data_IF_489305579231
#
_entry.id   IF_489305579231
#
_cell.length_a   1.000
_cell.length_b   1.000
_cell.length_c   1.000
_cell.angle_alpha   90.00
_cell.angle_beta   90.00
_cell.angle_gamma   90.00
#
_symmetry.space_group_name_H-M   'P 1'
#
loop_
_entity.id
_entity.type
_entity.pdbx_description
1 polymer ?
#
# COMPACT_ATOMS: atom_id res chain seq x y z
N UNK A 1 15.23 -12.32 -12.67
CA UNK A 1 13.93 -11.74 -13.03
C UNK A 1 13.00 -11.66 -12.98
N UNK A 2 12.94 -10.57 -12.25
CA UNK A 2 11.58 -10.19 -11.43
C UNK A 2 10.45 -10.14 -12.13
N UNK A 3 9.02 -10.76 -11.47
CA UNK A 3 7.75 -10.45 -12.45
C UNK A 3 7.05 -9.56 -11.69
N UNK A 4 6.05 -8.72 -12.34
CA UNK A 4 4.67 -7.98 -11.98
C UNK A 4 4.72 -8.08 -10.74
N UNK A 5 4.67 -6.41 -9.94
CA UNK A 5 3.77 -6.05 -9.10
C UNK A 5 2.07 -6.19 -9.51
N UNK A 6 1.57 -6.95 -9.07
CA UNK A 6 0.02 -7.34 -9.37
C UNK A 6 -0.82 -6.57 -8.19
N UNK A 7 -1.20 -5.50 -8.38
CA UNK A 7 -1.95 -4.44 -7.62
C UNK A 7 -3.37 -5.78 -8.25
N UNK A 8 -3.92 -6.51 -7.52
CA UNK A 8 -5.40 -7.53 -7.67
C UNK A 8 -6.56 -5.90 -7.18
N UNK A 9 -7.03 -5.73 -8.36
CA UNK A 9 -8.24 -4.43 -7.70
C UNK A 9 -9.36 -4.76 -8.79
N UNK A 10 -10.30 -4.86 -8.00
CA UNK A 10 -11.33 -4.86 -9.46
C UNK A 10 -11.91 -3.76 -9.43
N UNK A 11 -10.93 -2.34 -8.65
CA UNK A 11 -11.34 -0.94 -8.99
C UNK A 11 -10.46 -0.53 -10.16
N UNK A 12 -11.46 1.04 -10.98
CA UNK A 12 -10.56 1.16 -11.74
C UNK A 12 -10.12 2.20 -11.14
N UNK A 13 -8.09 2.45 -11.43
CA UNK A 13 -7.33 3.80 -11.51
C UNK A 13 -7.93 4.98 -10.57
N UNK A 14 -9.03 5.21 -11.56
CA UNK A 14 -9.79 6.16 -11.59
C UNK A 14 -11.13 6.52 -10.12
N UNK A 15 -10.97 4.91 -9.56
CA UNK A 15 -12.12 5.13 -8.92
C UNK A 15 -11.79 5.25 -7.57
N UNK A 16 -10.28 3.83 -7.31
CA UNK A 16 -9.55 3.71 -5.71
C UNK A 16 -7.96 3.92 -6.39
N UNK A 17 -6.95 5.05 -5.61
CA UNK A 17 -5.78 5.42 -6.22
C UNK A 17 -5.12 4.28 -4.89
N UNK A 18 -4.08 3.61 -5.13
CA UNK A 18 -3.09 3.28 -3.90
C UNK A 18 -2.04 3.40 -4.48
N UNK A 19 -0.87 4.08 -4.38
CA UNK A 19 0.32 4.24 -4.45
C UNK A 19 1.33 4.32 -3.06
N UNK A 20 2.32 3.79 -3.53
CA UNK A 20 3.38 3.14 -2.54
C UNK A 20 4.49 3.89 -2.54
N UNK A 21 5.51 4.56 -1.52
CA UNK A 21 6.31 5.50 -1.59
C UNK A 21 7.18 5.02 -0.95
N UNK A 22 8.70 6.15 -1.04
CA UNK A 22 10.19 5.26 -0.34
C UNK A 22 10.56 7.20 -0.05
N UNK A 23 10.32 6.74 1.74
CA UNK A 23 11.47 7.88 2.24
C UNK A 23 12.74 7.50 2.59
N UNK A 24 13.78 8.58 1.73
CA UNK A 24 14.65 8.08 1.99
C UNK A 24 15.98 8.23 3.05
N UNK A 25 16.58 7.44 3.97
CA UNK A 25 17.36 8.13 4.95
C UNK A 25 17.83 8.83 5.00
N UNK A 26 16.85 10.06 6.04
CA UNK A 26 17.47 11.05 6.33
C UNK A 26 17.19 12.57 5.58
N UNK A 27 15.86 11.71 4.62
CA UNK A 27 15.44 12.86 3.72
C UNK A 27 13.97 13.04 4.23
N UNK A 28 13.08 13.91 3.72
CA UNK A 28 11.67 14.11 4.13
C UNK A 28 10.63 14.13 2.58
N UNK A 29 11.40 13.32 1.44
CA UNK A 29 10.45 13.49 0.57
C UNK A 29 10.28 11.94 0.39
N UNK A 30 9.12 11.85 -0.06
CA UNK A 30 8.34 10.96 -0.59
C UNK A 30 8.84 10.56 -1.94
N UNK A 31 9.34 9.57 -2.36
CA UNK A 31 9.41 8.62 -3.93
C UNK A 31 8.19 8.10 -4.11
N UNK A 32 7.49 8.33 -4.82
CA UNK A 32 6.01 6.87 -5.52
C UNK A 32 7.38 5.93 -6.14
N UNK A 33 6.73 4.55 -5.68
CA UNK A 33 7.45 3.70 -6.80
C UNK A 33 6.32 3.63 -7.64
N UNK A 34 7.45 3.08 -8.84
CA UNK A 34 6.93 2.87 -10.44
C UNK A 34 6.97 1.41 -10.01
N UNK A 35 5.37 1.03 -10.33
CA UNK A 35 5.45 -0.82 -10.96
C UNK A 35 6.24 -1.64 -11.55
N UNK A 36 6.87 -0.74 -12.93
CA UNK A 36 7.61 -1.30 -13.62
C UNK A 36 9.26 -1.77 -13.11
N UNK A 37 9.30 -1.02 -12.49
CA UNK A 37 10.81 -0.92 -11.93
C UNK A 37 10.80 -1.59 -10.20
N UNK A 38 12.49 -2.29 -10.50
CA UNK A 38 12.33 -2.67 -8.90
C UNK A 38 13.00 -2.20 -7.98
N UNK A 39 12.73 -0.89 -7.12
CA UNK A 39 13.36 0.09 -6.46
C UNK A 39 14.54 -0.67 -5.59
N UNK A 40 15.87 0.53 -5.34
CA UNK A 40 16.78 0.01 -4.81
C UNK A 40 16.58 0.61 -3.37
N UNK A 41 16.67 -0.13 -2.60
CA UNK A 41 16.21 0.41 -1.28
C UNK A 41 17.94 0.26 -0.22
N UNK A 42 17.59 0.96 0.83
CA UNK A 42 18.98 0.75 1.92
C UNK A 42 18.66 1.00 2.77
N UNK A 43 19.39 -0.24 3.98
CA UNK A 43 18.55 -0.12 5.31
C UNK A 43 18.47 1.44 6.09
N UNK A 44 17.41 1.61 6.54
CA UNK A 44 17.09 3.00 7.19
C UNK A 44 15.81 3.75 6.31
N UNK A 45 15.78 3.31 4.88
CA UNK A 45 15.15 3.81 4.19
C UNK A 45 13.18 3.62 4.60
N UNK A 46 12.30 3.94 4.22
CA UNK A 46 10.81 4.02 5.19
C UNK A 46 10.16 3.84 3.58
N UNK A 47 9.04 2.69 3.70
CA UNK A 47 8.19 2.13 3.16
C UNK A 47 6.78 2.72 3.26
N UNK A 48 6.22 4.30 2.73
CA UNK A 48 4.75 4.81 2.49
C UNK A 48 3.86 4.23 2.07
N UNK A 49 2.39 4.60 2.06
CA UNK A 49 1.28 3.89 1.51
C UNK A 49 0.64 5.39 1.44
N UNK A 50 -0.03 5.52 0.45
CA UNK A 50 -1.03 6.55 0.33
C UNK A 50 -2.17 5.89 -0.56
N UNK A 51 -3.34 6.42 -0.19
CA UNK A 51 -4.42 5.52 -0.83
C UNK A 51 -5.50 6.40 -0.84
N UNK A 52 -6.18 6.52 -1.54
CA UNK A 52 -7.61 7.31 -1.77
C UNK A 52 -8.64 6.49 -2.74
N UNK A 53 -9.84 6.83 -2.46
CA UNK A 53 -10.86 6.48 -2.66
C UNK A 53 -12.13 7.51 -3.15
N UNK A 54 -11.72 7.44 -4.22
CA UNK A 54 -12.71 8.65 -5.19
C UNK A 54 -14.28 7.58 -5.48
N UNK A 55 -14.73 6.64 -5.44
CA UNK A 55 -15.75 6.16 -5.73
C UNK A 55 -16.82 7.00 -4.93
N UNK A 56 -18.15 6.31 -4.82
CA UNK A 56 -19.95 6.73 -3.65
C UNK A 56 -19.25 5.16 -2.99
N UNK A 57 -18.33 4.47 -2.32
CA UNK A 57 -18.52 3.61 -1.91
C UNK A 57 -17.37 3.53 -0.85
N UNK A 58 -17.51 2.95 0.35
CA UNK A 58 -16.99 2.12 1.06
C UNK A 58 -15.92 1.36 0.62
N UNK A 59 -14.06 1.09 0.86
CA UNK A 59 -13.49 0.53 0.46
C UNK A 59 -12.27 0.23 1.82
N UNK A 60 -12.42 -1.38 1.82
CA UNK A 60 -11.39 -1.92 2.59
C UNK A 60 -9.95 -2.23 2.03
N UNK A 61 -9.18 -1.67 2.97
CA UNK A 61 -8.01 -1.46 2.21
C UNK A 61 -6.67 -2.36 3.18
N UNK A 62 -6.39 -3.70 2.67
CA UNK A 62 -5.19 -4.72 3.18
C UNK A 62 -4.22 -4.53 3.09
N UNK A 63 -2.83 -3.85 3.32
CA UNK A 63 -1.46 -4.41 3.03
C UNK A 63 -0.35 -6.09 3.71
N UNK A 64 -0.13 -6.29 2.54
CA UNK A 64 0.29 -7.15 2.98
C UNK A 64 1.82 -7.00 2.87
N UNK A 65 2.44 -7.42 4.09
CA UNK A 65 4.28 -7.72 3.13
C UNK A 65 4.46 -9.25 3.22
N UNK A 66 5.38 -9.48 2.24
CA UNK A 66 5.45 -10.83 1.65
C UNK A 66 7.31 -10.51 2.06
N UNK A 67 7.86 -11.29 2.60
CA UNK A 67 9.05 -11.07 3.07
C UNK A 67 9.99 -12.49 2.13
N UNK A 68 11.37 -11.85 2.48
CA UNK A 68 12.89 -12.89 1.36
C UNK A 68 12.21 -14.25 1.94
N UNK A 69 11.95 -14.60 2.72
CA UNK A 69 11.60 -16.00 3.69
C UNK A 69 10.18 -16.42 3.13
N UNK A 70 8.97 -15.87 2.34
CA UNK A 70 7.65 -15.92 1.66
C UNK A 70 6.91 -16.72 3.12
N UNK A 71 7.47 -15.56 4.31
CA UNK A 71 6.69 -15.20 5.14
C UNK A 71 5.12 -14.40 4.55
N UNK A 72 4.26 -14.19 4.91
CA UNK A 72 3.26 -13.41 5.02
C UNK A 72 3.22 -12.78 5.84
N UNK A 73 3.02 -11.23 6.18
CA UNK A 73 2.66 -10.50 7.51
C UNK A 73 1.71 -9.47 7.18
N UNK A 74 0.06 -9.35 7.84
CA UNK A 74 -0.65 -8.43 7.71
C UNK A 74 -0.24 -7.43 8.76
N UNK A 75 0.06 -5.83 7.65
CA UNK A 75 0.39 -4.35 8.20
C UNK A 75 -0.84 -3.82 8.61
N UNK A 76 -1.69 -3.58 7.60
CA UNK A 76 -2.13 -2.21 7.51
C UNK A 76 -3.93 -3.03 7.12
N UNK A 77 -4.97 -2.80 7.93
CA UNK A 77 -6.26 -3.14 7.64
C UNK A 77 -7.18 -1.65 8.07
N UNK A 78 -7.58 -0.99 6.73
CA UNK A 78 -8.22 0.26 6.89
C UNK A 78 -9.88 0.24 6.42
N UNK A 79 -10.51 1.23 6.71
CA UNK A 79 -11.35 1.66 6.02
C UNK A 79 -11.60 2.78 4.95
N UNK A 80 -11.30 3.27 3.81
CA UNK A 80 -11.26 4.18 3.03
C UNK A 80 -12.88 4.94 2.84
N UNK A 81 -12.68 5.99 3.59
CA UNK A 81 -14.04 6.66 3.35
C UNK A 81 -14.24 7.05 2.35
N UNK A 82 -15.54 7.26 0.97
CA UNK A 82 -15.64 8.15 0.12
C UNK A 82 -14.91 9.82 0.29
N UNK A 83 -14.06 10.16 -0.96
CA UNK A 83 -13.31 10.97 -0.34
C UNK A 83 -13.91 12.56 -0.71
N UNK A 84 -15.36 12.60 -1.27
CA UNK A 84 -16.41 13.17 -1.61
C UNK A 84 -15.52 14.57 -2.41
N UNK A 85 -14.86 14.62 -3.08
CA UNK A 85 -13.55 16.14 -3.24
C UNK A 85 -12.98 16.67 -2.32
N UNK A 86 -12.73 16.15 -0.96
CA UNK A 86 -12.18 16.91 -0.18
C UNK A 86 -10.52 16.10 -1.05
N UNK A 87 -9.42 17.20 -0.75
CA UNK A 87 -8.25 17.18 -1.02
C UNK A 87 -7.39 16.07 -0.23
N UNK A 88 -7.69 16.43 0.97
CA UNK A 88 -7.23 15.73 2.41
C UNK A 88 -7.46 14.30 2.46
N UNK A 89 -8.60 14.05 2.46
CA UNK A 89 -8.97 12.77 2.21
C UNK A 89 -8.55 11.77 1.84
N UNK A 90 -8.12 10.50 2.77
CA UNK A 90 -7.42 9.15 2.17
C UNK A 90 -6.58 8.98 3.71
N UNK A 91 -5.87 7.36 2.97
CA UNK A 91 -4.96 6.98 4.19
C UNK A 91 -3.49 7.66 3.51
N UNK A 92 -2.79 8.12 4.50
CA UNK A 92 -1.30 8.34 4.40
C UNK A 92 -0.53 7.50 5.61
N UNK A 93 0.47 6.79 5.17
CA UNK A 93 1.16 6.39 6.74
C UNK A 93 2.37 5.38 6.51
N UNK A 94 3.08 5.64 7.11
CA UNK A 94 4.50 4.77 7.01
C UNK A 94 4.32 3.41 7.48
N UNK A 95 4.54 2.47 6.81
CA UNK A 95 4.32 0.70 6.84
C UNK A 95 5.64 0.33 7.47
N UNK A 96 6.95 0.34 7.24
CA UNK A 96 8.25 -0.28 7.94
C UNK A 96 9.03 0.60 7.63
N UNK A 97 10.59 0.32 8.03
CA UNK A 97 11.85 0.75 7.33
C UNK A 97 12.20 -0.58 7.37
N UNK A 98 13.17 -0.36 5.88
CA UNK A 98 14.10 -1.69 5.25
C UNK A 98 15.39 -1.67 6.50
N UNK A 99 15.56 -2.86 6.56
CA UNK A 99 16.69 -3.27 7.66
C UNK A 99 17.84 -4.11 6.14
N UNK A 100 19.05 -4.75 7.40
CA UNK A 100 20.11 -4.87 6.28
C UNK A 100 19.36 -6.86 6.55
N UNK A 101 18.73 -6.91 7.19
CA UNK A 101 17.91 -8.25 7.24
C UNK A 101 17.38 -8.72 5.86
N UNK A 102 17.08 -7.78 5.50
CA UNK A 102 15.55 -7.97 4.17
C UNK A 102 15.81 -7.50 2.73
N UNK A 103 17.10 -8.21 2.29
CA UNK A 103 17.49 -7.98 1.09
C UNK A 103 17.03 -9.04 0.13
N UNK A 104 16.43 -8.28 -0.82
CA UNK A 104 16.13 -8.35 -2.05
C UNK A 104 14.97 -9.31 -3.31
N UNK A 105 14.03 -9.72 -2.47
CA UNK A 105 12.67 -10.10 -2.84
C UNK A 105 11.52 -9.65 -2.03
N UNK A 106 11.38 -8.48 -1.34
CA UNK A 106 10.31 -7.84 -0.04
C UNK A 106 9.52 -7.67 -1.29
N UNK A 107 8.18 -7.89 -1.16
CA UNK A 107 6.74 -7.37 -2.04
C UNK A 107 5.88 -6.64 -1.50
N UNK A 108 5.20 -5.83 -1.41
CA UNK A 108 4.01 -4.82 -0.74
C UNK A 108 2.78 -5.12 -1.64
N UNK A 109 1.92 -5.85 -0.97
CA UNK A 109 0.59 -5.85 -2.19
C UNK A 109 -0.63 -5.60 -1.05
N UNK A 110 -1.10 -4.68 -1.80
CA UNK A 110 -2.43 -3.79 -1.25
C UNK A 110 -3.55 -4.01 -1.78
N UNK A 111 -4.54 -5.04 -1.67
CA UNK A 111 -6.11 -5.81 -1.67
C UNK A 111 -7.10 -4.31 -1.61
N UNK A 112 -7.51 -3.99 -2.05
CA UNK A 112 -8.98 -3.56 -2.63
C UNK A 112 -10.65 -4.47 -2.16
N UNK A 113 -11.25 -4.52 -1.02
CA UNK A 113 -12.50 -4.58 -1.14
C UNK A 113 -13.57 -4.00 -1.08
N UNK A 114 -14.43 -3.84 -1.88
CA UNK A 114 -16.25 -3.27 -1.51
C UNK A 114 -16.32 -3.01 -0.12
N UNK A 115 -16.81 -2.74 0.48
CA UNK A 115 -17.68 -2.86 1.83
C UNK A 115 -18.42 -2.51 1.97
N UNK A 116 -19.61 -3.41 1.82
CA UNK A 116 -20.91 -3.44 2.35
C UNK A 116 -21.50 -2.91 3.16
N UNK A 117 -23.14 -1.75 2.88
CA UNK A 117 -23.07 -0.93 4.38
C UNK A 117 -23.12 -1.51 5.22
N UNK A 118 -23.13 -1.41 6.36
CA UNK A 118 -23.54 -1.52 7.60
C UNK A 118 -22.30 -3.13 8.16
N UNK A 119 -21.42 -3.22 7.18
CA UNK A 119 -20.72 -4.34 7.82
C UNK A 119 -19.89 -4.20 8.01
N UNK A 120 -18.85 -5.20 9.29
CA UNK A 120 -17.82 -5.03 10.24
C UNK A 120 -16.64 -4.60 8.97
N UNK A 121 -15.36 -4.27 9.42
CA UNK A 121 -13.70 -4.09 8.48
C UNK A 121 -13.47 -5.21 8.15
N UNK A 122 -13.16 -5.53 7.18
CA UNK A 122 -12.30 -6.85 6.64
C UNK A 122 -11.00 -7.07 6.89
N UNK A 123 -10.51 -7.46 7.68
CA UNK A 123 -9.35 -7.78 8.44
C UNK A 123 -9.24 -9.42 7.95
N UNK A 124 -7.73 -9.13 6.98
CA UNK A 124 -6.85 -10.77 6.44
C UNK A 124 -6.19 -11.01 7.28
N UNK A 125 -5.85 -10.73 8.87
CA UNK A 125 -4.96 -11.08 9.50
C UNK A 125 -4.77 -12.28 9.56
#
# INVERSE_FOLDING_TARGET
ALSRLAAASDYRPEEVSVEFEIRRQGGDALEPLQASTVPRVSPGDEMHIKARNDSDKYVDINVLYVGSDYSITHIVAERLAPANGSPDAGLREGLLAFTDTSFGMERMIAVLTEAPPQSEKEDLS
#
